data_IF_452924675670
#
_entry.id   IF_452924675670
#
_cell.length_a   1.000
_cell.length_b   1.000
_cell.length_c   1.000
_cell.angle_alpha   90.00
_cell.angle_beta   90.00
_cell.angle_gamma   90.00
#
_symmetry.space_group_name_H-M   'P 1'
#
loop_
_entity.id
_entity.type
_entity.pdbx_description
1 polymer ?
#
# COMPACT_ATOMS: atom_id res chain seq x y z
N UNK A 1 -13.82 -6.45 7.26
CA UNK A 1 -12.58 -5.81 6.55
C UNK A 1 -11.92 -5.46 7.24
N UNK A 2 -10.17 -5.62 6.62
CA UNK A 2 -9.27 -5.24 7.50
C UNK A 2 -8.51 -4.04 7.04
N UNK A 3 -8.85 -3.45 6.01
CA UNK A 3 -8.50 -1.81 5.44
C UNK A 3 -8.99 -0.94 6.15
N UNK A 4 -8.12 -0.22 7.03
CA UNK A 4 -8.56 1.12 8.28
C UNK A 4 -7.66 2.52 7.61
N UNK A 5 -8.46 3.29 7.39
CA UNK A 5 -7.79 4.60 6.84
C UNK A 5 -8.04 5.48 8.56
N UNK A 6 -7.00 6.31 8.90
CA UNK A 6 -6.90 7.25 9.84
C UNK A 6 -7.49 8.40 8.95
N UNK A 7 -8.12 9.20 9.59
CA UNK A 7 -8.98 10.38 9.33
C UNK A 7 -9.64 10.82 10.36
N UNK A 8 -9.45 12.43 10.06
CA UNK A 8 -10.46 13.30 11.08
C UNK A 8 -11.81 13.90 10.20
N UNK A 9 -11.46 14.01 9.23
CA UNK A 9 -12.74 14.59 8.45
C UNK A 9 -12.84 14.02 6.99
N UNK A 10 -14.42 13.03 7.53
CA UNK A 10 -14.65 12.47 6.08
C UNK A 10 -14.64 13.12 4.49
N UNK A 11 -14.95 14.55 4.53
CA UNK A 11 -14.80 14.96 3.42
C UNK A 11 -13.58 15.22 2.47
N UNK A 12 -12.32 15.24 3.90
CA UNK A 12 -10.90 15.11 3.32
C UNK A 12 -10.75 13.86 3.10
N UNK A 13 -11.42 13.23 3.42
CA UNK A 13 -11.27 11.53 3.30
C UNK A 13 -11.39 11.12 1.66
N UNK A 14 -12.45 11.84 1.36
CA UNK A 14 -13.07 11.31 0.10
C UNK A 14 -12.88 12.65 -0.85
N UNK A 15 -12.18 13.63 -0.59
CA UNK A 15 -11.48 14.19 -1.84
C UNK A 15 -9.77 13.87 -2.18
N UNK A 16 -9.48 12.58 -1.48
CA UNK A 16 -8.31 12.41 -1.44
C UNK A 16 -8.34 10.90 -2.24
N UNK A 17 -9.46 10.07 -1.66
CA UNK A 17 -9.52 8.40 -1.94
C UNK A 17 -10.50 8.26 -3.13
N UNK A 18 -10.28 7.17 -4.04
CA UNK A 18 -11.39 6.39 -4.99
C UNK A 18 -11.39 5.06 -4.38
N UNK A 19 -12.25 4.71 -5.46
CA UNK A 19 -12.06 3.06 -4.86
C UNK A 19 -12.75 2.62 -6.54
N UNK A 20 -11.68 1.28 -6.61
CA UNK A 20 -12.01 0.72 -7.79
C UNK A 20 -12.10 -0.75 -7.39
N UNK A 21 -12.14 -1.82 -8.46
CA UNK A 21 -11.71 -3.22 -8.51
C UNK A 21 -10.69 -3.32 -8.89
N UNK A 22 -9.53 -4.68 -8.45
CA UNK A 22 -8.79 -5.51 -9.25
C UNK A 22 -8.97 -6.35 -10.07
N UNK A 23 -8.70 -6.54 -10.81
CA UNK A 23 -8.85 -7.48 -12.21
C UNK A 23 -7.34 -7.99 -12.17
N UNK A 24 -7.44 -9.94 -12.58
CA UNK A 24 -5.44 -10.02 -13.10
C UNK A 24 -5.41 -9.34 -14.55
N UNK A 25 -4.08 -8.86 -14.82
CA UNK A 25 -3.17 -8.58 -16.15
C UNK A 25 -3.83 -9.61 -17.40
N UNK A 26 -3.95 -9.05 -18.10
CA UNK A 26 -4.81 -10.03 -19.32
C UNK A 26 -2.90 -10.00 -20.03
N UNK A 27 -3.10 -11.55 -20.91
CA UNK A 27 -2.02 -11.89 -21.38
C UNK A 27 -1.24 -10.94 -22.68
N UNK A 28 -2.27 -9.82 -22.77
CA UNK A 28 -1.65 -8.73 -24.17
C UNK A 28 -0.74 -7.98 -23.22
N UNK A 29 -1.37 -8.09 -22.23
CA UNK A 29 -0.65 -6.99 -21.11
C UNK A 29 0.97 -7.07 -21.02
N UNK A 30 1.68 -7.14 -21.80
CA UNK A 30 3.22 -7.98 -21.74
C UNK A 30 4.14 -7.34 -20.61
N UNK A 31 3.50 -5.75 -20.21
CA UNK A 31 4.53 -5.38 -19.59
C UNK A 31 4.49 -5.44 -18.23
N UNK A 32 3.01 -6.21 -18.04
CA UNK A 32 2.92 -7.18 -16.20
C UNK A 32 3.76 -8.86 -16.76
N UNK A 33 4.14 -8.99 -14.88
CA UNK A 33 4.06 -10.22 -15.16
C UNK A 33 3.00 -11.46 -14.89
N UNK A 34 3.32 -12.48 -15.61
CA UNK A 34 1.78 -13.21 -15.90
C UNK A 34 0.98 -13.58 -14.24
N UNK A 35 -0.10 -13.22 -14.36
CA UNK A 35 -1.36 -13.32 -13.96
C UNK A 35 -1.20 -12.32 -12.34
N UNK A 36 -0.66 -11.34 -12.89
CA UNK A 36 -0.66 -10.09 -11.98
C UNK A 36 -1.97 -9.59 -11.51
N UNK A 37 -2.03 -8.79 -10.67
CA UNK A 37 -3.48 -8.22 -9.89
C UNK A 37 -2.82 -6.48 -10.25
N UNK A 38 -4.19 -6.09 -10.87
CA UNK A 38 -3.74 -4.52 -11.46
C UNK A 38 -5.60 -4.11 -11.03
N UNK A 39 -5.23 -2.51 -11.12
CA UNK A 39 -6.44 -1.98 -10.74
C UNK A 39 -6.94 -2.04 -12.15
N UNK A 40 -8.27 -1.73 -12.31
CA UNK A 40 -9.46 -1.75 -13.00
C UNK A 40 -9.49 -0.95 -14.06
N UNK A 41 -8.76 0.42 -13.19
CA UNK A 41 -9.08 1.78 -13.78
C UNK A 41 -10.52 2.56 -13.81
N UNK A 42 -11.12 1.87 -13.49
CA UNK A 42 -12.52 2.74 -12.85
C UNK A 42 -12.65 3.23 -12.13
N UNK A 43 -11.93 4.22 -11.49
CA UNK A 43 -11.84 4.94 -9.83
C UNK A 43 -13.26 5.56 -10.14
N UNK A 44 -13.50 5.79 -8.85
CA UNK A 44 -14.85 6.73 -8.37
C UNK A 44 -14.38 7.18 -7.21
N UNK A 45 -15.26 8.24 -6.80
CA UNK A 45 -15.28 8.96 -5.91
C UNK A 45 -16.09 8.20 -4.33
N UNK A 46 -15.94 7.71 -3.44
CA UNK A 46 -16.14 7.43 -2.36
C UNK A 46 -17.48 7.72 -1.91
N UNK A 47 -18.32 6.42 -1.89
CA UNK A 47 -19.73 6.81 -1.30
C UNK A 47 -19.84 6.58 -0.02
N UNK A 48 -20.86 6.96 0.84
CA UNK A 48 -20.91 6.43 2.46
C UNK A 48 -20.70 5.19 3.09
N UNK A 49 -20.90 4.15 2.17
CA UNK A 49 -20.28 3.01 2.09
C UNK A 49 -19.22 2.35 2.30
N UNK A 50 -18.18 3.39 1.30
CA UNK A 50 -17.38 2.85 1.25
C UNK A 50 -16.34 3.68 2.31
N UNK A 51 -16.83 4.61 2.91
CA UNK A 51 -16.07 5.77 4.11
C UNK A 51 -16.54 4.67 5.25
N UNK A 52 -17.73 3.66 5.34
CA UNK A 52 -17.88 3.71 6.32
C UNK A 52 -17.20 2.36 6.87
N UNK A 53 -17.18 1.66 5.07
CA UNK A 53 -15.92 0.29 5.31
C UNK A 53 -14.65 0.43 5.45
N UNK A 54 -13.82 1.67 5.06
CA UNK A 54 -12.61 1.98 5.93
C UNK A 54 -12.27 2.53 7.23
N UNK A 55 -13.94 2.91 7.78
CA UNK A 55 -13.41 3.64 8.93
C UNK A 55 -12.77 2.84 9.81
N UNK A 56 -11.63 3.02 10.90
CA UNK A 56 -11.05 2.31 12.19
C UNK A 56 -11.93 2.31 12.96
N UNK A 57 -12.11 1.22 13.30
CA UNK A 57 -12.79 0.77 14.69
C UNK A 57 -12.54 1.77 15.65
N UNK A 58 -12.15 1.94 16.84
CA UNK A 58 -12.01 3.08 18.17
C UNK A 58 -10.39 2.45 18.72
N UNK A 59 -10.17 1.50 18.64
CA UNK A 59 -8.97 0.91 18.78
C UNK A 59 -8.37 -0.42 17.60
N UNK A 60 -7.63 0.71 16.15
CA UNK A 60 -7.52 -0.43 15.54
C UNK A 60 -6.20 -0.56 15.68
N UNK A 61 -6.03 -2.09 14.80
CA UNK A 61 -4.67 -2.51 15.05
C UNK A 61 -3.64 -2.25 13.58
N UNK A 62 -2.67 -1.65 14.33
CA UNK A 62 -1.92 -1.15 13.50
C UNK A 62 -1.20 -1.34 12.31
N UNK A 63 -1.22 -3.06 12.04
CA UNK A 63 -1.04 -3.60 11.13
C UNK A 63 -2.30 -3.53 9.62
N UNK A 64 -3.27 -3.05 9.98
CA UNK A 64 -4.62 -2.82 9.57
C UNK A 64 -4.77 -1.16 8.86
N UNK A 65 -4.00 -0.38 9.65
CA UNK A 65 -4.38 0.92 9.84
C UNK A 65 -3.06 1.82 8.63
N UNK A 66 -3.75 2.38 7.80
CA UNK A 66 -3.19 3.48 6.93
C UNK A 66 -3.12 5.22 7.27
N UNK A 67 -2.17 5.35 7.36
CA UNK A 67 -2.17 6.96 7.37
C UNK A 67 -1.46 7.76 6.58
N UNK A 68 -2.39 8.96 5.89
CA UNK A 68 -1.54 9.84 5.33
C UNK A 68 -0.58 10.42 5.99
N UNK A 69 0.61 11.21 5.97
CA UNK A 69 1.27 11.77 7.15
C UNK A 69 2.04 12.79 6.44
N UNK A 70 2.61 13.92 6.55
CA UNK A 70 3.92 14.62 6.67
C UNK A 70 4.62 14.54 7.50
N UNK A 71 6.04 13.48 7.15
CA UNK A 71 7.07 13.56 8.05
C UNK A 71 7.95 14.57 8.08
N UNK A 72 8.33 14.38 9.33
CA UNK A 72 9.37 15.84 9.71
C UNK A 72 10.48 15.59 8.87
N UNK A 73 10.33 16.79 7.97
CA UNK A 73 12.00 17.13 6.71
C UNK A 73 12.42 17.85 7.52
N UNK A 74 14.10 18.01 7.42
CA UNK A 74 14.61 18.09 8.42
C UNK A 74 15.94 18.50 7.52
N UNK A 75 15.94 19.85 6.98
CA UNK A 75 17.39 20.33 5.92
C UNK A 75 18.35 20.47 6.42
N UNK A 76 19.66 19.66 5.93
CA UNK A 76 20.82 19.21 6.00
C UNK A 76 21.24 17.61 7.14
N UNK A 77 20.37 17.13 7.24
CA UNK A 77 20.06 15.81 7.74
C UNK A 77 19.67 14.48 6.05
N UNK A 78 20.75 13.84 6.28
CA UNK A 78 20.52 12.55 5.23
C UNK A 78 19.51 12.00 5.33
N UNK A 79 18.86 11.76 4.21
CA UNK A 79 17.23 11.07 4.01
C UNK A 79 16.99 9.42 4.86
N UNK A 80 18.39 9.35 4.97
CA UNK A 80 18.11 7.53 5.94
C UNK A 80 17.89 7.98 7.49
N UNK A 81 18.36 9.59 7.90
CA UNK A 81 18.02 9.59 9.59
C UNK A 81 16.46 10.31 9.60
N UNK A 82 15.73 10.38 8.71
CA UNK A 82 14.44 11.56 8.52
C UNK A 82 13.61 10.62 9.61
N UNK A 83 13.82 9.20 10.14
CA UNK A 83 12.88 8.79 11.15
C UNK A 83 12.84 8.67 12.00
N UNK A 84 14.39 9.34 12.74
CA UNK A 84 14.73 9.48 14.22
C UNK A 84 13.78 9.81 14.75
N UNK A 85 13.38 11.38 14.78
CA UNK A 85 12.64 11.92 15.63
C UNK A 85 11.17 11.28 15.89
N UNK A 86 10.48 10.46 14.52
CA UNK A 86 9.36 8.94 15.03
C UNK A 86 9.72 7.87 16.27
N UNK A 87 10.95 8.20 16.49
CA UNK A 87 10.95 7.53 17.85
C UNK A 87 11.42 6.10 17.81
N UNK A 88 11.79 5.51 16.62
CA UNK A 88 11.43 3.99 16.55
C UNK A 88 13.43 3.97 16.41
N UNK A 89 14.24 3.45 16.97
CA UNK A 89 15.83 3.18 16.69
C UNK A 89 16.05 2.29 15.95
N UNK A 90 14.70 0.87 15.29
CA UNK A 90 15.12 -0.22 14.91
C UNK A 90 14.30 0.28 13.10
N UNK A 91 14.20 1.54 13.31
CA UNK A 91 13.78 1.97 11.46
C UNK A 91 14.69 2.11 10.61
N UNK A 92 14.29 1.11 9.55
CA UNK A 92 15.51 0.65 8.57
C UNK A 92 14.87 1.42 7.43
N UNK A 93 16.41 2.66 6.92
CA UNK A 93 15.60 2.89 5.06
C UNK A 93 16.53 1.87 4.15
N UNK A 94 15.04 1.69 3.56
CA UNK A 94 15.02 0.78 2.31
C UNK A 94 15.36 1.35 0.84
N UNK A 95 15.69 2.45 0.75
CA UNK A 95 15.98 3.18 -0.27
C UNK A 95 15.12 3.59 -1.11
N UNK A 96 15.54 4.34 -2.19
CA UNK A 96 14.47 5.11 -3.30
C UNK A 96 13.77 5.03 -4.75
N UNK A 97 13.04 5.21 -5.09
CA UNK A 97 12.51 4.49 -6.56
C UNK A 97 12.43 5.71 -7.05
N UNK A 98 12.22 6.26 -8.16
CA UNK A 98 11.62 6.40 -9.72
C UNK A 98 10.68 5.97 -9.94
N UNK A 99 9.49 6.65 -10.50
CA UNK A 99 8.58 5.99 -11.07
C UNK A 99 8.21 7.31 -12.53
N UNK A 100 8.25 6.52 -13.44
CA UNK A 100 7.34 7.28 -14.92
C UNK A 100 6.08 8.04 -14.16
N UNK A 101 5.95 9.23 -15.21
CA UNK A 101 4.54 9.76 -15.41
C UNK A 101 3.92 8.58 -15.88
N UNK A 102 2.12 9.06 -15.45
CA UNK A 102 1.05 7.72 -15.59
C UNK A 102 1.39 6.11 -15.80
N UNK A 103 2.02 5.81 -14.84
CA UNK A 103 1.60 4.29 -14.60
C UNK A 103 0.83 4.18 -13.86
N UNK A 104 0.00 3.08 -14.12
CA UNK A 104 -0.84 2.47 -13.34
C UNK A 104 -0.36 1.97 -12.09
N UNK A 105 0.60 0.85 -12.40
CA UNK A 105 1.45 0.64 -11.15
C UNK A 105 2.93 0.54 -11.05
N UNK A 106 3.22 1.05 -10.12
CA UNK A 106 5.40 1.42 -10.52
C UNK A 106 6.04 0.46 -10.26
N UNK A 107 5.69 -0.73 -9.55
CA UNK A 107 7.09 -1.65 -8.69
C UNK A 107 7.48 -2.71 -9.96
N UNK A 108 8.58 -2.73 -10.57
CA UNK A 108 9.31 -3.55 -11.03
C UNK A 108 9.90 -4.67 -10.99
N UNK A 109 9.77 -5.80 -11.12
CA UNK A 109 10.84 -6.79 -11.32
C UNK A 109 12.32 -6.65 -11.71
N UNK A 110 13.49 -6.13 -10.39
CA UNK A 110 14.24 -6.33 -11.12
C UNK A 110 15.29 -7.00 -11.79
N UNK A 111 14.39 -8.52 -11.96
CA UNK A 111 15.32 -9.27 -12.69
C UNK A 111 14.86 -9.22 -14.00
N UNK A 112 13.57 -9.16 -14.28
CA UNK A 112 13.23 -9.05 -15.94
C UNK A 112 12.43 -7.20 -15.97
N UNK A 113 12.29 -6.55 -15.56
CA UNK A 113 11.93 -5.47 -15.80
C UNK A 113 10.38 -5.65 -16.31
N UNK A 114 9.58 -6.38 -15.88
CA UNK A 114 8.38 -6.23 -15.43
C UNK A 114 7.85 -6.07 -14.68
N UNK A 115 6.47 -5.09 -14.61
CA UNK A 115 5.55 -4.83 -13.57
C UNK A 115 5.01 -5.72 -12.76
N UNK A 116 5.44 -5.73 -11.48
CA UNK A 116 4.97 -6.68 -10.61
C UNK A 116 2.97 -6.71 -10.41
N UNK A 117 2.47 -5.59 -10.78
CA UNK A 117 1.30 -5.11 -10.19
C UNK A 117 1.35 -5.06 -8.69
N UNK A 118 -0.06 -5.22 -7.94
CA UNK A 118 -0.15 -5.13 -7.02
C UNK A 118 0.22 -6.10 -6.08
N UNK A 119 1.18 -6.09 -5.17
CA UNK A 119 1.96 -6.93 -4.54
C UNK A 119 1.82 -6.62 -2.66
N UNK A 120 2.29 -7.94 -1.92
CA UNK A 120 3.01 -7.64 -0.60
C UNK A 120 4.61 -8.11 -0.66
N UNK A 121 4.68 -6.84 0.50
CA UNK A 121 5.92 -6.56 0.66
C UNK A 121 6.33 -8.08 1.68
N UNK A 122 7.54 -8.45 1.79
CA UNK A 122 8.19 -9.65 2.71
C UNK A 122 9.13 -9.24 3.43
N UNK A 123 9.76 -7.89 3.75
CA UNK A 123 10.78 -7.74 4.56
C UNK A 123 11.01 -8.56 5.79
N UNK A 124 10.03 -8.50 6.64
CA UNK A 124 10.02 -9.23 8.06
C UNK A 124 9.80 -10.74 7.91
N UNK A 125 9.38 -11.72 6.81
CA UNK A 125 9.04 -12.96 6.37
C UNK A 125 8.78 -13.75 7.30
N UNK A 126 7.16 -13.19 7.44
CA UNK A 126 6.85 -13.64 8.89
C UNK A 126 5.77 -14.96 8.38
N UNK A 127 5.73 -15.59 9.25
CA UNK A 127 4.47 -16.86 8.88
C UNK A 127 3.07 -16.56 8.89
N UNK A 128 2.22 -17.26 8.33
CA UNK A 128 0.34 -16.94 8.30
C UNK A 128 0.01 -16.10 9.69
N UNK A 129 0.48 -17.09 11.17
CA UNK A 129 0.10 -16.60 12.68
C UNK A 129 0.49 -15.27 12.60
N UNK A 130 1.90 -14.79 12.44
CA UNK A 130 2.28 -13.51 12.41
C UNK A 130 2.01 -12.41 11.70
N UNK A 131 2.17 -12.66 10.35
CA UNK A 131 1.64 -12.11 9.28
C UNK A 131 1.36 -10.19 9.85
N UNK A 132 0.35 -10.30 10.65
CA UNK A 132 -0.54 -9.31 11.79
C UNK A 132 0.34 -8.45 11.83
N UNK A 133 1.58 -8.73 13.10
CA UNK A 133 2.94 -7.97 13.57
C UNK A 133 3.84 -7.70 12.56
N UNK A 134 3.96 -7.94 11.32
CA UNK A 134 4.70 -7.26 10.70
C UNK A 134 4.66 -5.46 10.52
N UNK A 135 5.90 -5.09 10.36
CA UNK A 135 6.75 -3.44 10.45
C UNK A 135 5.42 -2.74 9.03
N UNK A 136 5.31 -1.54 9.41
CA UNK A 136 4.87 -0.75 8.74
C UNK A 136 5.97 -0.44 8.22
N UNK A 137 5.73 0.26 6.91
CA UNK A 137 6.16 0.92 5.95
C UNK A 137 5.85 2.48 5.33
N UNK A 138 6.94 3.14 6.08
CA UNK A 138 6.87 4.54 5.60
C UNK A 138 7.09 4.80 4.24
N UNK A 139 6.59 5.73 3.63
CA UNK A 139 6.83 6.04 2.16
C UNK A 139 6.44 7.75 1.87
N UNK A 140 7.64 8.45 1.56
CA UNK A 140 7.66 10.21 1.23
C UNK A 140 7.73 10.24 0.02
N UNK A 141 6.50 10.78 -1.00
CA UNK A 141 6.88 11.12 -1.82
C UNK A 141 7.87 12.73 -1.76
N UNK A 142 9.13 12.41 -2.73
CA UNK A 142 9.65 13.12 -2.84
C UNK A 142 9.78 14.09 -3.97
N UNK A 143 8.70 13.80 -5.04
CA UNK A 143 8.20 14.59 -5.77
C UNK A 143 9.13 14.57 -7.07
N UNK A 144 8.95 15.37 -8.79
CA UNK A 144 8.10 16.37 -8.04
C UNK A 144 6.84 16.28 -8.67
N UNK A 145 6.35 14.58 -8.93
CA UNK A 145 4.71 14.44 -8.98
C UNK A 145 4.27 14.12 -8.01
N UNK A 146 2.96 14.35 -8.05
CA UNK A 146 2.21 13.57 -7.27
C UNK A 146 1.79 12.04 -7.24
N UNK A 147 1.78 11.21 -6.57
CA UNK A 147 1.78 9.49 -6.49
C UNK A 147 0.35 9.34 -5.80
N UNK A 148 0.37 8.40 -6.18
CA UNK A 148 -0.92 7.09 -5.28
C UNK A 148 -0.17 6.46 -4.69
N UNK A 149 -0.61 5.80 -3.39
CA UNK A 149 -0.70 4.50 -2.85
C UNK A 149 -2.45 3.90 -3.19
N UNK A 150 -2.58 2.88 -4.06
CA UNK A 150 -3.17 1.55 -4.04
C UNK A 150 -3.30 0.71 -3.08
N UNK A 151 -3.97 0.13 -2.52
CA UNK A 151 -4.39 -0.72 -1.28
C UNK A 151 -5.90 -2.03 -2.10
N UNK A 152 -5.24 -3.23 -1.39
CA UNK A 152 -6.65 -3.91 -1.40
C UNK A 152 -7.23 -3.71 -0.05
N UNK A 153 -8.47 -4.18 -0.23
CA UNK A 153 -9.19 -4.11 1.24
C UNK A 153 -9.80 -5.80 2.01
N UNK A 154 -8.84 -6.39 1.62
CA UNK A 154 -8.58 -7.68 2.11
C UNK A 154 -6.97 -7.81 2.81
N UNK A 155 -6.81 -8.42 3.77
CA UNK A 155 -5.64 -8.97 4.33
C UNK A 155 -5.10 -10.19 4.13
N UNK A 156 -3.38 -10.39 3.97
CA UNK A 156 -3.06 -11.13 3.83
C UNK A 156 -3.34 -12.54 4.22
N UNK A 157 -3.87 -12.56 5.12
CA UNK A 157 -4.52 -14.05 6.37
C UNK A 157 -5.82 -14.18 5.34
N UNK A 158 -6.66 -13.70 5.20
CA UNK A 158 -7.94 -14.11 4.72
C UNK A 158 -7.63 -14.41 3.10
N UNK A 159 -6.69 -13.64 2.24
CA UNK A 159 -7.03 -14.22 0.87
C UNK A 159 -5.97 -15.90 1.10
N UNK A 160 -5.15 -15.89 2.14
CA UNK A 160 -3.87 -17.36 2.36
C UNK A 160 -4.75 -18.26 2.27
N UNK A 161 -5.92 -17.75 3.48
CA UNK A 161 -7.05 -18.74 4.29
C UNK A 161 -7.88 -19.18 3.19
N UNK A 162 -8.16 -18.18 2.11
CA UNK A 162 -9.28 -18.45 1.48
C UNK A 162 -8.94 -19.46 -0.11
N UNK A 163 -7.21 -19.34 -0.34
CA UNK A 163 -6.68 -20.05 -1.48
C UNK A 163 -6.12 -20.98 -1.09
N UNK A 164 -5.63 -21.75 0.66
CA UNK A 164 -5.41 -22.50 0.70
C UNK A 164 -6.00 -22.92 1.86
N UNK A 165 -7.63 -23.74 2.27
CA UNK A 165 -8.14 -23.38 3.38
C UNK A 165 -7.99 -25.18 3.85
N UNK A 166 -6.71 -25.84 3.63
CA UNK A 166 -6.37 -27.30 4.41
C UNK A 166 -4.99 -27.05 4.84
N UNK A 167 -4.11 -25.86 4.77
CA UNK A 167 -3.09 -25.84 5.04
C UNK A 167 -2.27 -24.58 5.46
N UNK A 168 -3.00 -23.48 5.57
CA UNK A 168 -2.54 -22.49 5.65
C UNK A 168 -1.99 -21.88 6.51
N UNK A 169 -2.32 -22.16 7.73
CA UNK A 169 -1.63 -22.20 9.53
C UNK A 169 0.02 -22.31 9.22
N UNK A 170 0.77 -23.16 8.03
CA UNK A 170 1.46 -23.63 8.16
C UNK A 170 2.30 -22.59 7.16
N UNK A 171 1.49 -21.81 6.37
CA UNK A 171 2.18 -20.72 5.14
C UNK A 171 2.72 -19.34 5.31
N UNK A 172 3.03 -19.01 4.29
CA UNK A 172 4.06 -17.78 4.40
C UNK A 172 3.32 -16.81 3.37
N UNK A 173 2.25 -16.26 4.05
CA UNK A 173 1.29 -15.35 3.09
C UNK A 173 1.87 -13.99 2.03
N UNK A 174 1.95 -14.35 0.40
CA UNK A 174 2.67 -14.21 -0.47
C UNK A 174 1.65 -13.60 -1.88
N UNK A 175 2.57 -12.55 -2.25
CA UNK A 175 1.50 -11.77 -3.47
C UNK A 175 0.50 -13.14 -4.80
N UNK A 176 1.50 -14.32 -4.56
CA UNK A 176 0.90 -15.20 -5.85
C UNK A 176 -0.44 -15.87 -4.80
N UNK A 177 -0.27 -15.50 -3.38
CA UNK A 177 -2.21 -15.79 -3.27
C UNK A 177 -3.08 -14.73 -3.32
N UNK A 178 -2.84 -13.99 -3.43
CA UNK A 178 -3.52 -12.68 -4.15
C UNK A 178 -4.14 -12.99 -5.64
N UNK A 179 -3.36 -12.90 -6.88
CA UNK A 179 -2.98 -13.81 -8.41
C UNK A 179 -4.10 -14.52 -7.92
N UNK A 180 -3.74 -15.51 -7.08
CA UNK A 180 -4.79 -16.94 -7.04
C UNK A 180 -6.28 -16.69 -6.57
N UNK A 181 -6.15 -15.77 -5.66
CA UNK A 181 -7.57 -14.69 -5.55
C UNK A 181 -8.19 -14.87 -6.26
N UNK A 182 -7.59 -13.89 -7.38
CA UNK A 182 -8.32 -12.72 -8.34
C UNK A 182 -8.60 -13.53 -9.49
N UNK A 183 -7.84 -14.24 -9.98
CA UNK A 183 -8.14 -15.29 -11.29
C UNK A 183 -9.32 -16.91 -10.44
N UNK A 184 -9.45 -16.78 -9.37
CA UNK A 184 -10.36 -17.65 -8.65
C UNK A 184 -11.85 -16.87 -8.95
N UNK A 185 -11.69 -15.51 -9.39
CA UNK A 185 -13.16 -15.16 -9.64
C UNK A 185 -13.30 -14.18 -8.38
N UNK A 186 -12.75 -13.91 -7.49
CA UNK A 186 -13.49 -13.10 -6.23
C UNK A 186 -12.94 -12.12 -6.16
N UNK A 187 -14.17 -11.23 -5.56
CA UNK A 187 -14.04 -10.15 -5.85
C UNK A 187 -12.39 -8.87 -4.73
N UNK A 188 -12.08 -8.16 -5.45
CA UNK A 188 -11.64 -7.61 -4.80
C UNK A 188 -11.34 -5.75 -4.65
N UNK A 189 -11.29 -5.35 -3.91
CA UNK A 189 -11.92 -3.70 -3.91
C UNK A 189 -10.79 -3.35 -3.69
N UNK A 190 -10.10 -2.09 -4.16
CA UNK A 190 -9.55 -1.21 -4.09
C UNK A 190 -9.58 -0.02 -3.20
N UNK A 191 -8.78 0.55 -2.68
CA UNK A 191 -8.72 2.19 -2.56
C UNK A 191 -7.54 2.77 -3.40
N UNK A 192 -7.21 3.87 -3.60
CA UNK A 192 -5.98 4.93 -4.08
C UNK A 192 -5.93 6.13 -3.08
N UNK A 193 -4.91 6.08 -2.84
CA UNK A 193 -5.02 7.65 -1.86
C UNK A 193 -4.09 8.44 -2.69
N UNK A 194 -4.53 9.61 -2.79
CA UNK A 194 -3.42 10.90 -3.03
C UNK A 194 -2.44 11.10 -2.14
N UNK A 195 -1.00 11.13 -2.66
CA UNK A 195 0.28 11.70 -2.13
C UNK A 195 0.91 12.58 -2.59
N UNK A 196 0.76 14.13 -1.83
CA UNK A 196 1.19 15.15 -2.79
C UNK A 196 2.82 15.25 -2.48
N UNK A 197 3.61 15.31 -2.80
CA UNK A 197 5.23 16.04 -2.94
C UNK A 197 5.16 16.32 -1.36
N UNK A 198 6.57 15.99 -0.66
CA UNK A 198 6.36 16.00 0.87
C UNK A 198 5.51 15.37 1.83
N UNK A 199 4.37 14.44 0.95
CA UNK A 199 3.67 14.15 2.11
C UNK A 199 4.05 12.27 1.90
N UNK A 200 3.50 11.60 2.26
CA UNK A 200 3.83 10.15 2.55
C UNK A 200 2.72 9.73 3.20
N UNK A 201 2.85 8.29 3.10
CA UNK A 201 2.23 7.01 4.14
C UNK A 201 2.44 6.37 5.00
N UNK A 202 1.87 6.09 6.34
CA UNK A 202 2.27 4.72 7.11
C UNK A 202 1.28 3.72 6.84
N UNK A 203 1.82 2.57 5.95
CA UNK A 203 1.13 1.27 5.86
C UNK A 203 1.77 -0.06 5.85
N UNK A 204 0.73 -0.89 5.93
CA UNK A 204 0.84 -2.32 6.60
C UNK A 204 1.34 -3.20 5.51
N UNK A 205 2.36 -2.79 4.61
CA UNK A 205 2.01 -3.20 2.75
C UNK A 205 2.38 -4.57 3.20
N UNK A 206 3.27 -5.26 4.37
CA UNK A 206 3.17 -6.83 4.26
C UNK A 206 1.98 -7.40 4.72
N UNK A 207 0.87 -6.69 4.97
CA UNK A 207 -0.44 -7.59 5.43
C UNK A 207 -1.32 -7.05 4.37
N UNK A 208 -1.66 -6.13 3.96
CA UNK A 208 -2.34 -5.40 2.90
C UNK A 208 -1.93 -5.48 1.48
N UNK A 209 -2.39 -6.14 0.21
CA UNK A 209 -1.75 -5.96 -1.17
C UNK A 209 -1.50 -4.60 -1.64
N UNK A 210 -0.70 -4.07 -1.97
CA UNK A 210 -0.54 -2.54 -2.29
C UNK A 210 0.39 -2.65 -3.58
N UNK A 211 0.78 -1.44 -4.28
CA UNK A 211 1.72 -0.83 -5.27
C UNK A 211 1.50 0.70 -5.18
N UNK A 212 2.03 1.72 -5.27
CA UNK A 212 2.56 2.60 -5.93
C UNK A 212 1.61 3.13 -7.47
N UNK A 213 1.31 4.31 -7.58
CA UNK A 213 0.65 4.35 -8.79
C UNK A 213 1.50 6.20 -9.27
N UNK A 214 1.07 6.64 -10.90
CA UNK A 214 1.33 7.58 -11.16
C UNK A 214 0.56 8.10 -12.10
N UNK A 215 -0.84 7.01 -12.12
CA UNK A 215 -1.73 7.37 -13.25
C UNK A 215 -2.39 8.01 -13.20
N UNK A 216 -2.68 8.81 -14.60
CA UNK A 216 -3.26 10.46 -14.85
C UNK A 216 -2.25 11.88 -14.02
N UNK A 217 -0.71 11.31 -14.05
CA UNK A 217 0.20 12.30 -13.57
C UNK A 217 1.19 12.85 -14.81
N UNK A 218 1.33 14.06 -15.47
CA UNK A 218 1.72 14.46 -15.97
C UNK A 218 3.28 14.28 -15.76
N UNK A 219 3.75 14.35 -14.30
CA UNK A 219 5.22 14.49 -13.95
C UNK A 219 5.26 13.11 -13.20
N UNK A 220 6.96 12.38 -13.19
CA UNK A 220 7.42 11.35 -12.63
C UNK A 220 7.27 11.80 -11.29
N UNK A 221 7.59 10.66 -10.75
CA UNK A 221 7.68 10.98 -8.83
C UNK A 221 8.92 10.17 -8.36
N UNK A 222 9.81 10.53 -7.59
CA UNK A 222 10.76 9.70 -7.07
C UNK A 222 10.02 9.95 -5.66
N UNK A 223 10.04 8.65 -4.20
CA UNK A 223 9.79 8.09 -3.29
C UNK A 223 10.96 7.24 -2.60
N UNK A 224 11.22 8.00 -1.24
CA UNK A 224 12.01 6.94 -0.29
C UNK A 224 11.01 6.56 0.53
N UNK A 225 11.23 5.32 0.99
CA UNK A 225 10.89 4.17 2.06
C UNK A 225 11.69 4.07 3.04
N UNK A 226 11.20 3.65 4.54
CA UNK A 226 11.42 3.22 5.53
C UNK A 226 10.87 1.74 6.17
N UNK A 227 10.94 1.09 7.03
CA UNK A 227 10.55 0.04 7.50
C UNK A 227 10.46 0.01 9.10
N UNK A 228 9.71 0.07 9.88
CA UNK A 228 9.01 0.64 11.09
C UNK A 228 8.25 0.22 11.51
N UNK A 229 8.35 0.21 13.38
CA UNK A 229 7.22 0.05 14.49
C UNK A 229 6.71 1.58 15.17
N UNK A 230 5.81 2.53 13.98
CA UNK A 230 4.79 3.52 14.58
C UNK A 230 3.44 3.63 14.95
N UNK A 231 3.15 3.16 16.00
CA UNK A 231 1.87 3.26 16.22
C UNK A 231 0.81 4.08 15.42
N UNK A 232 -0.55 4.31 15.73
CA UNK A 232 -1.29 5.34 15.43
C UNK A 232 -1.16 6.47 15.87
N UNK A 233 -0.85 7.35 15.18
CA UNK A 233 -0.47 8.49 15.92
C UNK A 233 0.78 8.91 16.02
N UNK A 234 1.96 8.24 15.41
CA UNK A 234 3.61 9.02 15.80
C UNK A 234 3.28 10.54 14.70
N UNK A 235 2.52 9.97 13.52
CA UNK A 235 2.72 11.28 13.23
C UNK A 235 0.54 12.06 12.88
N UNK A 236 0.61 13.24 12.68
CA UNK A 236 -0.87 13.34 12.37
C UNK A 236 -1.12 13.48 11.01
N UNK A 237 -2.22 12.21 11.04
CA UNK A 237 -2.75 12.39 9.74
C UNK A 237 -3.48 13.46 9.16
N UNK A 238 -3.25 14.04 7.89
CA UNK A 238 -3.84 14.94 6.68
C UNK A 238 -4.93 14.65 6.27
N UNK A 239 -5.86 13.47 6.46
CA UNK A 239 -7.35 13.40 6.44
C UNK A 239 -8.26 13.58 7.52
#
# INVERSE_FOLDING_TARGET
MPLHIAYGDPAALRARCEISTARSAHPEENDYEAGSVVPAGQWRAMAESDVRAVTAPRRPLDSTLVEIVRPPFCDGLPLEDLTRPMGDPEAVYLGQALSKADMTTTTDNRADGRLLGLHLDNWDKLPYAEKHTARRRLCLNLGPGTRYIVLGAVDAQTVCRAVHPADHLRRYPHTDDYRAYVAGGRPLQLARMRIDPGEGYLAPTEYLLHDGSTERQEHPSAAAFWLGRWPRGTLPSLI
#
